data_IF_740649653908
#
_entry.id   IF_740649653908
#
_cell.length_a   1.000
_cell.length_b   1.000
_cell.length_c   1.000
_cell.angle_alpha   90.00
_cell.angle_beta   90.00
_cell.angle_gamma   90.00
#
_symmetry.space_group_name_H-M   'P 1'
#
loop_
_entity.id
_entity.type
_entity.pdbx_description
1 polymer ?
#
# COMPACT_ATOMS: atom_id res chain seq x y z
N UNK A 1 27.80 11.10 -92.71
CA UNK A 1 27.18 10.12 -91.69
C UNK A 1 27.11 10.32 -89.88
N UNK A 2 26.23 10.33 -89.41
CA UNK A 2 26.41 11.12 -88.21
C UNK A 2 26.94 10.04 -86.97
N UNK A 3 27.47 10.17 -86.49
CA UNK A 3 27.72 9.13 -85.06
C UNK A 3 26.88 9.02 -84.13
N UNK A 4 25.65 7.96 -83.83
CA UNK A 4 24.81 7.93 -82.48
C UNK A 4 25.91 7.58 -80.92
N UNK A 5 25.88 8.83 -80.03
CA UNK A 5 26.29 8.21 -78.82
C UNK A 5 25.18 7.72 -78.25
N UNK A 6 25.13 6.65 -77.73
CA UNK A 6 24.52 5.99 -76.31
C UNK A 6 24.94 6.07 -75.16
N UNK A 7 23.98 7.06 -74.54
CA UNK A 7 24.07 7.12 -73.06
C UNK A 7 23.29 6.37 -72.05
N UNK A 8 24.37 5.64 -71.73
CA UNK A 8 24.06 4.85 -70.81
C UNK A 8 23.69 5.44 -69.10
N UNK A 9 22.56 5.49 -68.64
CA UNK A 9 21.97 6.05 -66.90
C UNK A 9 21.77 5.28 -66.20
N UNK A 10 23.36 4.81 -65.54
CA UNK A 10 23.33 3.89 -64.64
C UNK A 10 22.04 4.22 -63.56
N UNK A 11 21.14 3.59 -63.29
CA UNK A 11 20.05 4.03 -62.06
C UNK A 11 20.75 3.30 -61.03
N UNK A 12 21.38 3.84 -60.47
CA UNK A 12 21.43 3.47 -58.64
C UNK A 12 20.16 3.36 -57.68
N UNK A 13 19.88 1.87 -58.03
CA UNK A 13 18.60 1.77 -56.55
C UNK A 13 19.24 1.67 -55.60
N UNK A 14 19.21 2.76 -54.23
CA UNK A 14 19.78 2.78 -53.27
C UNK A 14 18.22 2.34 -52.35
N UNK A 15 18.41 0.99 -52.08
CA UNK A 15 18.27 -0.05 -50.86
C UNK A 15 18.44 0.79 -49.53
N UNK A 16 17.05 1.19 -48.97
CA UNK A 16 17.08 1.84 -47.82
C UNK A 16 16.44 0.96 -46.90
N UNK A 17 17.59 0.01 -45.99
CA UNK A 17 17.16 -0.84 -45.44
C UNK A 17 16.31 -0.17 -44.39
N UNK A 18 15.18 0.35 -43.75
CA UNK A 18 14.17 0.29 -43.09
C UNK A 18 14.50 -0.66 -41.79
N UNK A 19 15.19 -0.53 -41.04
CA UNK A 19 15.38 -1.38 -39.90
C UNK A 19 14.20 -1.36 -39.12
N UNK A 20 13.34 -1.77 -39.08
CA UNK A 20 12.16 -1.17 -38.05
C UNK A 20 12.32 -2.19 -37.16
N UNK A 21 12.44 -1.59 -35.84
CA UNK A 21 12.65 -1.62 -34.48
C UNK A 21 11.12 -2.20 -34.02
N UNK A 22 10.97 -3.17 -33.86
CA UNK A 22 9.65 -3.84 -33.75
C UNK A 22 9.82 -3.58 -32.26
N UNK A 23 9.05 -2.38 -31.46
CA UNK A 23 8.85 -2.32 -30.10
C UNK A 23 7.60 -2.95 -30.01
N UNK A 24 7.99 -4.11 -29.27
CA UNK A 24 6.93 -4.86 -28.67
C UNK A 24 6.53 -4.21 -28.08
N UNK A 25 4.95 -3.86 -28.26
CA UNK A 25 3.83 -2.69 -27.19
C UNK A 25 3.76 -4.30 -25.87
N UNK A 26 3.72 -3.49 -24.71
CA UNK A 26 3.76 -3.83 -23.33
C UNK A 26 2.40 -4.61 -23.71
N UNK A 27 1.80 -6.08 -23.33
CA UNK A 27 1.33 -6.89 -22.84
C UNK A 27 -0.29 -6.47 -22.27
N UNK A 28 -1.00 -5.93 -22.75
CA UNK A 28 -2.05 -5.63 -22.22
C UNK A 28 -2.68 -6.10 -20.56
N UNK A 29 -2.35 -5.32 -19.36
CA UNK A 29 -2.90 -5.56 -18.31
C UNK A 29 -3.90 -6.66 -18.09
N UNK A 30 -4.69 -6.77 -19.21
CA UNK A 30 -6.37 -7.60 -19.02
C UNK A 30 -6.12 -9.24 -19.84
N UNK A 31 -4.71 -9.31 -19.94
CA UNK A 31 -3.90 -10.59 -19.79
C UNK A 31 -3.41 -11.79 -18.62
N UNK A 32 -3.41 -10.84 -17.67
CA UNK A 32 -3.14 -11.10 -16.38
C UNK A 32 -4.75 -11.97 -15.57
N UNK A 33 -4.56 -13.34 -15.98
CA UNK A 33 -6.03 -14.22 -15.40
C UNK A 33 -5.63 -13.45 -13.91
N UNK A 34 -7.06 -12.97 -13.73
CA UNK A 34 -7.47 -12.42 -11.87
C UNK A 34 -7.56 -13.99 -11.68
N UNK A 35 -6.44 -14.11 -10.87
CA UNK A 35 -6.32 -15.54 -10.16
C UNK A 35 -7.76 -15.62 -9.12
N UNK A 36 -8.41 -16.70 -9.33
CA UNK A 36 -9.53 -17.02 -9.01
C UNK A 36 -9.53 -16.83 -7.10
N UNK A 37 -10.05 -16.00 -6.32
CA UNK A 37 -10.16 -15.47 -5.14
C UNK A 37 -10.81 -16.92 -4.24
N UNK A 38 -9.77 -17.27 -3.23
CA UNK A 38 -10.33 -18.10 -1.80
C UNK A 38 -11.72 -18.21 -1.75
N UNK A 39 -12.42 -19.01 -1.21
CA UNK A 39 -13.63 -18.51 -0.44
C UNK A 39 -13.35 -17.26 0.79
N UNK A 40 -12.20 -17.81 1.47
CA UNK A 40 -11.57 -16.75 2.63
C UNK A 40 -11.23 -15.77 1.96
N UNK A 41 -10.36 -15.27 0.78
CA UNK A 41 -10.30 -13.93 0.47
C UNK A 41 -11.88 -13.53 -0.01
N UNK A 42 -12.98 -14.17 -1.11
CA UNK A 42 -14.40 -13.56 -0.96
C UNK A 42 -14.51 -13.14 0.09
N UNK A 43 -14.73 -13.66 1.08
CA UNK A 43 -15.12 -12.92 2.24
C UNK A 43 -14.31 -12.13 2.88
N UNK A 44 -12.73 -12.12 2.74
CA UNK A 44 -12.41 -10.99 3.41
C UNK A 44 -12.63 -9.19 2.71
N UNK A 45 -13.07 -10.10 1.24
CA UNK A 45 -13.54 -8.52 0.30
C UNK A 45 -14.79 -8.23 0.73
N UNK A 46 -15.82 -9.28 0.52
CA UNK A 46 -16.90 -8.58 1.21
C UNK A 46 -16.69 -7.72 2.65
N UNK A 47 -16.20 -8.09 3.42
CA UNK A 47 -15.51 -7.49 5.22
C UNK A 47 -15.38 -6.33 4.24
N UNK A 48 -13.97 -5.84 3.92
CA UNK A 48 -13.29 -4.60 3.51
C UNK A 48 -14.24 -4.06 3.01
N UNK A 49 -15.23 -4.05 2.49
CA UNK A 49 -16.29 -3.17 1.39
C UNK A 49 -17.77 -3.35 2.28
N UNK A 50 -17.77 -3.64 3.83
CA UNK A 50 -19.06 -3.42 4.09
C UNK A 50 -19.26 -2.38 4.92
N UNK A 51 -19.76 -1.24 4.51
CA UNK A 51 -20.25 -0.17 5.36
C UNK A 51 -21.06 -0.30 6.50
N UNK A 52 -21.73 -1.13 6.64
CA UNK A 52 -22.60 -1.74 7.76
C UNK A 52 -21.51 -1.84 9.24
N UNK A 53 -20.24 -2.57 9.30
CA UNK A 53 -19.90 -2.69 9.76
C UNK A 53 -19.29 -1.54 11.07
N UNK A 54 -19.53 -0.26 10.61
CA UNK A 54 -19.66 0.51 11.66
C UNK A 54 -20.72 1.37 12.16
N UNK A 55 -19.95 2.17 13.63
CA UNK A 55 -21.27 2.42 14.13
C UNK A 55 -20.71 4.19 14.82
N UNK A 56 -21.82 4.84 14.06
CA UNK A 56 -22.86 4.54 12.57
C UNK A 56 -22.76 3.86 11.17
N UNK A 57 -23.38 3.11 10.96
CA UNK A 57 -23.27 2.65 9.93
C UNK A 57 -23.32 3.31 8.63
N UNK A 58 -21.97 3.40 7.69
CA UNK A 58 -21.24 4.17 6.61
C UNK A 58 -20.14 4.37 6.08
N UNK A 59 -18.89 3.46 7.26
CA UNK A 59 -17.77 3.65 6.75
C UNK A 59 -17.43 2.38 7.04
N UNK A 60 -16.44 1.71 5.99
CA UNK A 60 -15.54 0.50 6.11
C UNK A 60 -14.20 0.77 5.49
N UNK A 61 -13.32 -0.71 5.80
CA UNK A 61 -11.73 -0.37 5.32
C UNK A 61 -11.84 0.48 4.10
N UNK A 62 -12.26 0.17 2.89
CA UNK A 62 -12.50 0.76 1.50
C UNK A 62 -13.32 2.13 1.43
N UNK A 63 -13.36 3.04 2.45
CA UNK A 63 -13.72 4.36 2.71
C UNK A 63 -12.53 4.89 3.26
N UNK A 64 -11.37 4.57 3.43
CA UNK A 64 -9.96 5.08 3.61
C UNK A 64 -9.25 4.80 2.62
N UNK A 65 -9.45 3.28 2.30
CA UNK A 65 -8.49 2.65 1.18
C UNK A 65 -8.78 2.40 -0.04
N UNK A 66 -9.25 3.28 -0.90
CA UNK A 66 -10.06 3.54 -2.01
C UNK A 66 -8.97 2.91 -2.89
N UNK A 67 -9.28 1.75 -4.18
CA UNK A 67 -8.87 1.28 -4.68
C UNK A 67 -8.58 2.27 -5.82
N UNK A 68 -9.05 2.83 -6.35
CA UNK A 68 -9.16 3.99 -7.42
C UNK A 68 -7.79 5.16 -6.30
N UNK A 69 -7.64 5.27 -5.56
CA UNK A 69 -6.53 6.29 -5.13
C UNK A 69 -5.39 5.31 -4.54
N UNK A 70 -5.26 4.53 -5.05
CA UNK A 70 -3.87 3.43 -4.59
C UNK A 70 -3.80 3.07 -3.24
N UNK A 71 -5.16 2.35 -2.47
CA UNK A 71 -5.44 2.29 -1.61
C UNK A 71 -5.11 2.79 -0.07
N UNK A 72 -5.44 4.33 -0.65
CA UNK A 72 -4.89 5.68 0.29
C UNK A 72 -6.50 6.10 0.47
N UNK A 73 -6.04 7.09 1.50
CA UNK A 73 -7.74 8.17 1.52
C UNK A 73 -6.85 9.26 0.93
N UNK A 74 -7.35 10.12 -0.46
CA UNK A 74 -7.34 11.28 -0.70
C UNK A 74 -8.65 12.36 -0.78
N UNK A 75 -8.87 12.36 0.59
CA UNK A 75 -9.53 13.73 1.08
C UNK A 75 -8.94 15.12 0.58
N UNK A 76 -9.25 15.96 -0.14
CA UNK A 76 -9.41 17.03 -0.41
C UNK A 76 -9.64 18.03 0.89
N UNK A 77 -8.19 18.41 1.74
CA UNK A 77 -7.98 20.01 1.97
C UNK A 77 -8.24 19.14 3.48
N UNK A 78 -7.78 18.20 3.52
CA UNK A 78 -7.95 17.38 4.92
C UNK A 78 -6.42 16.48 4.87
N UNK A 79 -5.89 16.16 6.08
CA UNK A 79 -4.00 15.58 6.12
C UNK A 79 -4.66 13.96 6.74
N UNK A 80 -5.53 13.74 7.26
CA UNK A 80 -6.22 12.96 8.07
C UNK A 80 -7.67 12.42 7.35
N UNK A 81 -8.05 10.80 7.45
CA UNK A 81 -8.98 10.57 7.09
C UNK A 81 -10.23 10.62 8.40
N UNK A 82 -11.94 11.30 8.22
CA UNK A 82 -13.01 11.09 8.46
C UNK A 82 -13.00 9.54 9.51
N UNK A 83 -13.72 9.87 10.42
CA UNK A 83 -14.37 8.88 10.86
C UNK A 83 -15.79 8.68 10.72
N UNK A 84 -16.48 7.55 11.20
CA UNK A 84 -17.53 7.46 10.90
C UNK A 84 -18.39 8.63 11.87
N UNK A 85 -18.34 9.41 12.74
CA UNK A 85 -18.87 9.76 13.80
C UNK A 85 -18.51 11.46 13.60
N UNK A 86 -19.61 12.22 12.97
CA UNK A 86 -19.01 13.15 12.29
C UNK A 86 -18.13 14.32 13.01
N UNK A 87 -17.10 15.08 12.57
CA UNK A 87 -16.02 15.55 13.40
C UNK A 87 -14.94 14.65 14.20
N UNK A 88 -14.83 13.87 13.85
CA UNK A 88 -13.79 12.40 14.37
C UNK A 88 -13.03 12.71 13.40
N UNK A 89 -11.69 12.42 13.43
CA UNK A 89 -10.63 12.11 12.45
C UNK A 89 -9.46 11.11 12.81
N UNK A 90 -8.88 11.04 11.93
CA UNK A 90 -7.50 10.17 12.50
C UNK A 90 -6.72 11.10 13.14
N UNK A 91 -5.55 10.37 13.45
CA UNK A 91 -4.31 11.47 13.79
C UNK A 91 -3.30 11.30 12.74
N UNK A 92 -3.10 10.71 11.77
CA UNK A 92 -1.96 10.62 10.84
C UNK A 92 -2.67 10.35 9.33
N UNK A 93 -1.65 10.82 8.79
CA UNK A 93 -1.81 10.28 6.88
C UNK A 93 -2.63 8.69 6.74
N UNK A 94 -3.30 8.38 6.37
CA UNK A 94 -3.98 7.28 6.02
C UNK A 94 -2.81 6.61 4.91
N UNK A 95 -1.80 5.63 5.36
CA UNK A 95 -0.90 4.58 4.65
C UNK A 95 -1.72 4.07 3.79
N UNK A 96 -1.02 3.78 2.43
CA UNK A 96 -1.20 2.76 1.42
C UNK A 96 -1.79 1.22 1.96
N UNK A 97 -2.61 1.13 1.86
CA UNK A 97 -3.02 -0.56 1.79
C UNK A 97 -2.10 -1.68 0.90
N UNK A 98 -1.84 -1.44 -0.20
CA UNK A 98 -1.18 -1.80 -0.96
C UNK A 98 0.40 -1.98 -0.21
N UNK A 99 0.52 -3.54 0.00
CA UNK A 99 1.98 -4.36 -0.29
C UNK A 99 2.22 -4.42 1.17
N UNK A 100 0.98 -3.90 1.84
CA UNK A 100 1.12 -3.75 3.61
C UNK A 100 1.57 -5.68 3.64
N UNK A 101 0.65 -6.65 2.66
CA UNK A 101 1.04 -7.50 3.61
C UNK A 101 2.85 -8.62 3.50
N UNK A 102 3.71 -7.59 2.93
CA UNK A 102 5.08 -7.39 3.12
C UNK A 102 5.99 -7.53 4.06
N UNK A 103 4.59 -6.54 4.98
CA UNK A 103 6.05 -6.10 6.08
C UNK A 103 6.01 -7.22 6.77
N UNK A 104 7.56 -7.61 7.68
CA UNK A 104 7.82 -8.84 8.61
C UNK A 104 6.79 -8.31 9.67
N UNK A 105 7.16 -9.54 10.97
CA UNK A 105 6.10 -9.21 11.78
C UNK A 105 6.92 -7.94 12.99
N UNK A 106 6.16 -7.69 13.65
CA UNK A 106 6.92 -6.43 14.38
C UNK A 106 8.12 -7.51 15.41
N UNK A 107 9.13 -6.93 15.75
CA UNK A 107 10.25 -7.33 16.16
C UNK A 107 11.29 -6.27 16.44
N UNK A 108 12.15 -7.01 17.51
CA UNK A 108 13.68 -5.68 17.84
C UNK A 108 14.25 -6.77 17.33
N UNK A 109 15.34 -6.24 16.49
CA UNK A 109 16.68 -7.10 15.85
C UNK A 109 17.68 -6.56 16.95
N UNK A 110 18.43 -7.83 17.56
CA UNK A 110 19.45 -7.41 18.83
C UNK A 110 20.71 -7.55 17.90
N UNK A 111 20.73 -7.64 16.13
CA UNK A 111 22.15 -7.44 16.38
C UNK A 111 22.06 -6.13 15.24
N UNK A 112 21.16 -5.37 14.89
CA UNK A 112 21.08 -4.25 14.39
C UNK A 112 20.61 -3.09 15.72
N UNK A 113 20.42 -3.54 16.55
CA UNK A 113 19.85 -2.86 17.48
C UNK A 113 18.46 -1.75 17.28
N UNK A 114 17.66 -2.31 17.12
CA UNK A 114 16.61 -1.38 15.98
C UNK A 114 14.93 -2.60 15.80
N UNK A 115 14.19 -1.47 15.77
CA UNK A 115 12.47 -2.33 15.66
C UNK A 115 12.70 -2.39 14.18
N UNK A 116 11.89 -3.62 13.57
CA UNK A 116 11.75 -3.76 11.99
C UNK A 116 10.19 -4.32 12.38
N UNK A 117 9.23 -3.72 11.28
CA UNK A 117 8.16 -4.48 10.83
C UNK A 117 6.86 -4.41 11.36
N UNK A 118 5.93 -4.83 11.45
CA UNK A 118 4.70 -4.62 12.18
C UNK A 118 3.92 -4.31 11.28
N UNK A 119 2.43 -3.47 11.64
CA UNK A 119 1.51 -2.51 10.46
C UNK A 119 1.79 -1.36 11.84
N UNK A 120 0.76 -0.45 11.06
CA UNK A 120 0.42 1.35 11.16
C UNK A 120 1.96 1.78 11.22
N UNK A 121 2.44 3.31 11.50
CA UNK A 121 3.57 4.06 11.53
C UNK A 121 4.25 3.70 12.87
N UNK A 122 3.63 3.34 14.06
CA UNK A 122 3.98 3.43 15.31
C UNK A 122 3.51 1.24 15.78
N UNK A 123 4.48 0.47 14.67
CA UNK A 123 4.33 -0.84 14.81
C UNK A 123 3.11 -1.23 16.03
N UNK A 124 2.03 -0.57 16.47
CA UNK A 124 1.53 -1.31 17.31
C UNK A 124 0.46 -2.55 17.47
N UNK A 125 0.84 -3.11 16.17
CA UNK A 125 -0.01 -4.03 15.57
C UNK A 125 0.90 -5.25 15.23
N UNK A 126 1.58 -5.89 15.65
CA UNK A 126 2.67 -7.16 14.71
C UNK A 126 2.30 -7.42 13.63
N UNK A 127 1.25 -7.77 12.97
CA UNK A 127 1.18 -8.48 11.77
C UNK A 127 0.02 -7.38 11.18
N UNK A 128 -0.39 -8.01 9.99
CA UNK A 128 -1.77 -7.62 9.27
C UNK A 128 -2.87 -8.01 9.77
N UNK A 129 -2.86 -9.41 10.50
CA UNK A 129 -4.50 -9.63 10.98
C UNK A 129 -4.46 -9.08 12.11
N UNK A 130 -3.55 -8.27 13.02
CA UNK A 130 -3.75 -7.63 14.32
C UNK A 130 -4.34 -6.46 14.05
N UNK A 131 -3.53 -5.55 12.71
CA UNK A 131 -3.82 -4.39 12.36
C UNK A 131 -5.45 -4.36 11.53
N UNK A 132 -6.03 -5.29 11.26
CA UNK A 132 -7.12 -5.32 10.78
C UNK A 132 -8.32 -5.59 11.96
N UNK A 133 -7.93 -5.85 12.80
CA UNK A 133 -8.82 -5.84 14.20
C UNK A 133 -8.92 -4.28 14.58
N UNK A 134 -7.95 -3.50 14.47
CA UNK A 134 -7.75 -2.20 15.69
C UNK A 134 -9.26 -0.86 15.17
N UNK A 135 -9.32 -0.62 13.39
CA UNK A 135 -10.24 0.17 12.45
C UNK A 135 -12.08 -0.20 13.80
N UNK A 136 -11.81 -1.51 13.76
CA UNK A 136 -13.50 -1.44 13.79
C UNK A 136 -13.86 -0.69 15.29
N UNK A 137 -12.88 -1.13 16.33
CA UNK A 137 -13.01 -0.45 17.60
C UNK A 137 -12.50 1.09 17.83
N UNK A 138 -12.07 1.46 16.98
CA UNK A 138 -11.46 2.54 17.08
C UNK A 138 -12.41 3.49 16.88
N UNK A 139 -12.48 4.58 18.08
CA UNK A 139 -13.82 6.26 18.00
C UNK A 139 -13.69 6.66 16.79
N UNK A 140 -12.09 7.03 16.68
CA UNK A 140 -11.99 8.16 15.55
C UNK A 140 -12.02 7.35 13.96
N UNK A 141 -12.17 6.08 14.08
CA UNK A 141 -12.59 5.80 12.38
C UNK A 141 -14.08 4.64 12.57
N UNK A 142 -14.28 3.30 12.88
CA UNK A 142 -15.39 2.58 12.37
C UNK A 142 -16.21 2.77 13.84
N UNK A 143 -15.36 3.38 14.47
CA UNK A 143 -16.37 3.43 16.60
C UNK A 143 -17.56 2.41 16.57
N UNK A 144 -17.02 1.04 16.36
CA UNK A 144 -17.89 -0.36 17.01
C UNK A 144 -17.59 -0.03 18.13
N UNK A 145 -18.68 -0.43 19.63
CA UNK A 145 -18.13 -0.49 20.78
C UNK A 145 -17.70 -1.48 21.12
N UNK A 146 -17.50 -2.35 20.21
CA UNK A 146 -17.04 -3.99 20.92
C UNK A 146 -16.88 -5.05 20.00
N UNK A 147 -16.53 -5.52 20.06
CA UNK A 147 -16.17 -7.48 19.47
C UNK A 147 -17.25 -7.95 18.64
N UNK A 148 -18.67 -8.28 19.52
CA UNK A 148 -19.83 -8.53 20.22
C UNK A 148 -20.64 -7.74 19.11
N UNK A 149 -20.43 -6.20 18.83
CA UNK A 149 -21.67 -5.64 18.01
C UNK A 149 -21.03 -5.59 16.37
N UNK A 150 -19.76 -5.65 16.83
CA UNK A 150 -19.45 -6.09 14.85
C UNK A 150 -20.10 -7.67 14.39
N UNK A 151 -19.43 -8.70 15.26
CA UNK A 151 -20.42 -9.57 14.87
C UNK A 151 -22.19 -10.33 14.96
N UNK A 152 -22.62 -9.30 15.95
CA UNK A 152 -23.94 -8.97 15.75
C UNK A 152 -24.37 -8.92 14.47
N UNK A 153 -23.27 -7.22 13.65
CA UNK A 153 -23.72 -7.08 12.14
C UNK A 153 -23.46 -7.94 11.56
N UNK A 154 -22.65 -9.22 11.22
CA UNK A 154 -21.92 -10.42 10.58
C UNK A 154 -23.08 -11.43 10.55
N UNK A 155 -23.86 -11.85 11.83
CA UNK A 155 -24.92 -12.41 11.80
C UNK A 155 -25.93 -12.29 10.56
N UNK A 156 -26.39 -11.28 10.88
CA UNK A 156 -27.34 -10.62 9.67
C UNK A 156 -26.66 -9.99 8.66
N UNK A 157 -25.61 -10.54 7.90
CA UNK A 157 -25.06 -9.93 6.87
C UNK A 157 -25.58 -10.67 5.69
N UNK A 158 -25.53 -10.56 4.46
CA UNK A 158 -25.52 -11.49 3.54
C UNK A 158 -24.76 -12.46 3.13
N UNK A 159 -23.29 -12.33 3.60
CA UNK A 159 -21.99 -13.48 3.56
C UNK A 159 -21.89 -14.26 4.91
N UNK A 160 -23.03 -14.56 5.93
CA UNK A 160 -23.00 -14.87 6.75
C UNK A 160 -22.83 -16.24 6.70
N UNK A 161 -23.78 -16.55 5.73
CA UNK A 161 -23.11 -17.98 5.18
C UNK A 161 -22.07 -18.37 4.50
N UNK A 162 -21.53 -17.43 3.65
CA UNK A 162 -19.86 -17.67 3.46
C UNK A 162 -19.12 -17.63 4.30
N UNK A 163 -19.66 -17.42 5.50
CA UNK A 163 -18.89 -16.81 6.85
C UNK A 163 -18.54 -18.69 7.70
N UNK A 164 -19.53 -18.90 7.71
CA UNK A 164 -19.99 -20.08 8.73
C UNK A 164 -18.80 -21.16 7.46
N UNK A 165 -19.40 -20.93 6.45
CA UNK A 165 -18.60 -22.44 5.32
C UNK A 165 -17.12 -22.11 5.16
N UNK A 166 -16.35 -20.93 5.43
CA UNK A 166 -14.65 -20.60 5.74
C UNK A 166 -14.35 -21.51 6.77
N UNK A 167 -15.32 -20.97 8.32
CA UNK A 167 -14.90 -20.81 9.60
C UNK A 167 -15.42 -21.89 10.57
N UNK A 168 -16.54 -22.19 9.66
CA UNK A 168 -17.38 -23.32 10.31
C UNK A 168 -18.61 -22.86 10.88
N UNK A 169 -19.87 -23.86 11.07
CA UNK A 169 -21.10 -23.55 11.24
C UNK A 169 -21.51 -22.95 12.47
N UNK A 170 -20.29 -23.04 13.64
CA UNK A 170 -20.70 -22.34 15.06
C UNK A 170 -19.72 -21.55 15.56
N UNK A 171 -19.09 -20.95 14.04
CA UNK A 171 -18.14 -19.83 14.36
C UNK A 171 -18.59 -18.46 14.87
N UNK A 172 -19.81 -18.04 14.55
CA UNK A 172 -20.38 -17.08 15.06
C UNK A 172 -21.01 -16.93 16.53
N UNK A 173 -21.11 -17.91 17.48
CA UNK A 173 -21.41 -18.18 18.43
C UNK A 173 -20.62 -17.86 19.26
N UNK A 174 -19.51 -17.42 19.32
CA UNK A 174 -18.26 -17.30 19.76
C UNK A 174 -17.77 -15.72 19.55
N UNK A 175 -17.80 -14.86 20.39
CA UNK A 175 -17.43 -13.63 19.11
C UNK A 175 -16.14 -13.33 19.25
N UNK A 176 -15.64 -13.36 20.35
CA UNK A 176 -13.82 -13.47 20.73
C UNK A 176 -13.13 -14.24 19.36
N UNK A 177 -13.66 -15.66 19.01
CA UNK A 177 -13.09 -16.34 17.73
C UNK A 177 -13.44 -15.74 16.78
N UNK A 178 -14.82 -15.66 16.78
CA UNK A 178 -15.45 -14.60 15.08
C UNK A 178 -14.50 -13.91 14.53
N UNK A 179 -14.43 -12.52 15.75
CA UNK A 179 -13.79 -11.46 15.22
C UNK A 179 -12.30 -11.91 14.80
N UNK A 180 -11.48 -12.33 15.76
CA UNK A 180 -10.24 -12.64 14.93
C UNK A 180 -10.18 -13.74 13.53
N UNK A 181 -11.42 -14.30 12.86
CA UNK A 181 -11.95 -14.64 11.95
C UNK A 181 -11.68 -13.80 10.44
N UNK A 182 -12.52 -12.76 11.49
CA UNK A 182 -13.09 -11.39 10.68
C UNK A 182 -11.46 -10.85 10.39
N UNK A 183 -10.22 -10.19 10.95
CA UNK A 183 -9.48 -10.13 11.20
C UNK A 183 -8.56 -11.04 9.54
N UNK A 184 -8.46 -12.50 9.84
CA UNK A 184 -7.79 -13.43 9.29
C UNK A 184 -8.38 -13.15 8.11
N UNK A 185 -10.01 -13.23 7.57
CA UNK A 185 -10.01 -12.79 6.43
C UNK A 185 -9.80 -11.72 5.44
N UNK A 186 -9.83 -10.52 6.48
CA UNK A 186 -9.63 -9.07 5.59
C UNK A 186 -7.63 -9.40 5.47
N UNK A 187 -6.74 -10.53 6.41
CA UNK A 187 -5.47 -9.57 6.25
C UNK A 187 -5.25 -11.28 4.52
N UNK A 188 -6.12 -12.24 4.19
CA UNK A 188 -6.00 -12.96 3.17
C UNK A 188 -6.70 -12.15 1.97
N UNK A 189 -7.67 -11.12 1.95
CA UNK A 189 -7.56 -11.01 0.74
C UNK A 189 -7.10 -9.44 0.65
N UNK A 190 -6.21 -8.71 1.60
CA UNK A 190 -5.44 -7.55 1.37
C UNK A 190 -4.09 -8.56 0.96
N UNK A 191 -3.99 -9.84 1.18
CA UNK A 191 -2.57 -10.52 0.61
C UNK A 191 -2.34 -10.85 -1.26
N UNK A 192 -3.51 -10.00 -1.46
CA UNK A 192 -3.72 -10.66 -3.11
C UNK A 192 -2.71 -10.05 -3.92
N UNK A 193 -2.90 -10.18 -5.31
CA UNK A 193 -2.61 -9.60 -6.31
C UNK A 193 -3.26 -8.00 -6.33
N UNK A 194 -4.70 -7.65 -5.77
CA UNK A 194 -5.14 -6.83 -5.47
C UNK A 194 -4.40 -5.73 -5.22
N UNK A 195 -3.92 -6.04 -4.29
CA UNK A 195 -3.02 -5.19 -3.25
C UNK A 195 -1.88 -4.84 -3.62
N UNK A 196 -0.97 -6.07 -4.43
CA UNK A 196 0.29 -6.24 -4.53
C UNK A 196 0.72 -6.57 -5.88
N UNK A 197 0.35 -5.54 -6.71
CA UNK A 197 0.34 -6.12 -8.34
C UNK A 197 1.50 -5.49 -9.05
N UNK A 198 2.98 -4.94 -8.85
CA UNK A 198 3.76 -5.14 -8.69
C UNK A 198 4.28 -4.57 -10.70
N UNK A 199 3.63 -3.79 -11.04
CA UNK A 199 3.17 -3.15 -12.25
C UNK A 199 3.84 -1.69 -12.54
N UNK A 200 4.22 -0.81 -12.14
CA UNK A 200 5.23 0.48 -11.96
C UNK A 200 5.97 0.13 -13.37
N UNK A 201 6.39 1.36 -14.08
CA UNK A 201 7.05 1.49 -14.91
C UNK A 201 8.68 0.94 -14.32
N UNK A 202 9.18 1.16 -12.92
CA UNK A 202 10.32 0.53 -12.17
C UNK A 202 10.39 -0.59 -12.72
N UNK A 203 9.72 -1.80 -12.41
CA UNK A 203 9.10 -3.33 -11.80
C UNK A 203 9.59 -3.67 -13.26
N UNK A 204 8.98 -3.14 -14.50
CA UNK A 204 9.09 -3.43 -15.91
C UNK A 204 10.48 -2.84 -16.18
N UNK A 205 11.00 -1.90 -15.56
CA UNK A 205 12.76 -1.88 -15.71
C UNK A 205 13.65 -2.64 -15.65
N UNK A 206 13.59 -3.05 -13.82
CA UNK A 206 14.63 -4.77 -13.39
C UNK A 206 14.06 -5.50 -14.05
N UNK A 207 12.95 -6.16 -15.05
CA UNK A 207 13.13 -6.60 -15.47
C UNK A 207 13.06 -6.85 -16.76
N UNK A 208 13.85 -5.63 -17.04
CA UNK A 208 14.82 -5.29 -18.71
C UNK A 208 13.88 -5.19 -19.80
N UNK A 209 12.50 -5.16 -19.20
CA UNK A 209 10.87 -4.82 -20.45
C UNK A 209 11.11 -3.20 -21.02
N UNK A 210 11.27 -2.26 -20.36
CA UNK A 210 11.34 -0.85 -20.61
C UNK A 210 12.50 -0.71 -20.08
N UNK A 211 13.36 0.73 -20.67
CA UNK A 211 14.16 1.92 -20.26
C UNK A 211 13.68 3.08 -19.94
N UNK A 212 14.11 3.41 -18.40
CA UNK A 212 13.88 4.57 -17.96
C UNK A 212 14.40 5.77 -18.82
N UNK A 213 13.59 6.81 -18.68
CA UNK A 213 14.13 8.17 -19.63
C UNK A 213 15.88 8.80 -18.97
N UNK A 214 15.95 9.51 -19.50
CA UNK A 214 17.67 9.95 -19.11
C UNK A 214 16.85 10.60 -17.73
N UNK A 215 16.06 11.27 -17.90
CA UNK A 215 16.08 12.40 -16.28
C UNK A 215 15.02 11.42 -15.23
N UNK A 216 14.44 10.17 -15.26
CA UNK A 216 14.34 9.52 -14.39
C UNK A 216 15.63 8.33 -14.03
N UNK A 217 16.47 8.22 -15.03
CA UNK A 217 17.79 7.38 -14.64
C UNK A 217 18.73 8.60 -13.82
N UNK A 218 18.81 9.94 -13.95
CA UNK A 218 18.78 10.82 -13.21
C UNK A 218 18.83 10.86 -11.73
N UNK A 219 17.66 10.68 -11.57
CA UNK A 219 16.68 10.34 -10.45
C UNK A 219 17.16 9.20 -9.65
N UNK A 220 16.90 8.29 -10.01
CA UNK A 220 17.59 7.04 -10.02
C UNK A 220 19.18 7.09 -8.88
N UNK A 221 19.79 7.27 -9.87
CA UNK A 221 21.17 7.74 -9.52
C UNK A 221 21.43 8.67 -8.20
N UNK A 222 20.47 9.59 -8.40
CA UNK A 222 20.53 10.58 -7.06
C UNK A 222 20.24 10.02 -5.33
N UNK A 223 18.65 8.92 -6.07
CA UNK A 223 18.20 8.36 -5.14
C UNK A 223 19.20 7.38 -4.62
N UNK A 224 19.99 6.89 -4.93
CA UNK A 224 20.87 5.68 -4.58
C UNK A 224 22.65 6.56 -4.22
N UNK A 225 22.76 7.41 -4.53
CA UNK A 225 23.83 8.34 -4.03
C UNK A 225 24.04 8.69 -2.91
N UNK A 226 25.17 7.75 -2.04
CA UNK A 226 25.04 7.99 -0.26
C UNK A 226 25.93 9.60 -0.19
N UNK A 227 26.25 10.12 -1.10
CA UNK A 227 27.05 11.32 -1.05
C UNK A 227 25.63 12.63 -1.53
N UNK A 228 24.57 11.99 -2.03
CA UNK A 228 23.22 13.34 -2.49
C UNK A 228 22.34 12.60 -1.94
N UNK A 229 21.57 12.25 -2.43
CA UNK A 229 20.50 11.83 -2.13
C UNK A 229 20.17 11.00 -0.86
N UNK A 230 20.74 9.64 -0.89
CA UNK A 230 20.98 8.68 -0.35
C UNK A 230 19.26 8.31 0.33
N UNK A 231 18.77 8.22 -0.17
CA UNK A 231 17.48 7.88 0.17
C UNK A 231 17.18 6.52 0.33
N UNK A 232 18.19 5.84 -0.43
CA UNK A 232 17.97 4.24 -0.94
C UNK A 232 18.56 3.67 0.62
N UNK A 233 18.87 4.09 1.27
CA UNK A 233 19.15 4.18 2.62
C UNK A 233 17.83 3.16 3.42
N UNK A 234 17.06 3.72 3.76
CA UNK A 234 15.55 3.77 4.21
C UNK A 234 14.98 3.21 3.05
N UNK A 235 15.13 3.94 1.88
CA UNK A 235 14.25 3.59 0.76
C UNK A 235 14.49 2.27 -0.50
N UNK A 236 14.91 1.10 0.16
CA UNK A 236 15.54 0.11 -0.58
C UNK A 236 14.95 -0.52 -2.29
N UNK A 237 15.93 0.87 -3.04
CA UNK A 237 15.33 0.32 -4.63
C UNK A 237 15.57 -0.68 -5.33
N UNK A 238 16.52 -1.73 -4.72
CA UNK A 238 17.23 -2.75 -4.91
C UNK A 238 16.99 -3.87 -3.57
N UNK A 239 16.57 -5.44 -4.29
CA UNK A 239 16.75 -6.18 -3.33
C UNK A 239 17.52 -7.67 -3.99
N UNK A 240 18.18 -8.22 -2.76
CA UNK A 240 18.90 -9.16 -3.03
C UNK A 240 17.97 -10.85 -4.15
N UNK A 241 18.05 -11.46 -4.57
CA UNK A 241 17.39 -12.71 -5.03
C UNK A 241 16.20 -11.92 -6.21
N UNK A 242 16.34 -10.91 -6.68
CA UNK A 242 15.70 -10.59 -7.94
C UNK A 242 13.90 -10.68 -7.58
N UNK A 243 13.94 -10.44 -6.07
CA UNK A 243 12.43 -9.39 -5.13
C UNK A 243 12.21 -8.56 -6.08
N UNK A 244 10.81 -7.46 -6.13
CA UNK A 244 10.70 -6.80 -6.44
C UNK A 244 10.99 -5.66 -5.07
N UNK A 245 11.62 -4.78 -5.36
CA UNK A 245 11.64 -3.43 -3.87
C UNK A 245 10.44 -3.09 -3.57
N UNK A 246 9.95 -2.96 -2.42
CA UNK A 246 9.14 -2.27 -1.25
C UNK A 246 9.11 -0.66 -1.31
N UNK A 247 10.40 -0.51 -1.64
CA UNK A 247 11.56 0.84 -0.89
C UNK A 247 10.62 1.35 0.29
N UNK A 248 11.16 0.38 1.03
CA UNK A 248 11.69 0.74 2.43
C UNK A 248 12.17 -0.65 3.23
N UNK A 249 12.62 -0.33 4.46
CA UNK A 249 13.51 -1.38 4.78
C UNK A 249 12.80 -1.68 6.41
N UNK A 250 11.33 -1.31 6.45
CA UNK A 250 10.46 -1.56 7.64
C UNK A 250 11.25 -0.72 9.18
N UNK A 251 12.61 -0.59 9.30
CA UNK A 251 12.72 0.03 10.27
C UNK A 251 11.98 1.58 11.12
N UNK A 252 12.55 2.06 12.15
CA UNK A 252 11.52 3.03 12.66
C UNK A 252 12.78 4.50 12.81
N UNK A 253 12.59 5.63 12.06
CA UNK A 253 13.70 6.67 11.93
C UNK A 253 13.06 8.01 12.47
N UNK A 254 13.47 8.96 13.28
CA UNK A 254 13.32 10.34 13.70
C UNK A 254 13.56 10.97 12.66
N UNK A 255 12.72 11.48 11.68
CA UNK A 255 13.45 12.70 10.95
C UNK A 255 13.63 14.70 11.55
N UNK A 256 12.88 14.14 12.70
CA UNK A 256 12.71 15.80 13.12
C UNK A 256 12.08 16.48 12.14
N UNK A 257 10.47 16.03 12.06
CA UNK A 257 9.56 16.63 11.22
C UNK A 257 9.44 17.93 11.80
N UNK A 258 8.29 19.09 12.05
CA UNK A 258 7.69 19.51 12.59
C UNK A 258 6.05 19.18 12.90
N UNK A 259 5.60 19.19 14.08
CA UNK A 259 3.90 18.89 14.21
C UNK A 259 3.14 19.63 12.93
N UNK A 260 2.09 18.65 12.46
CA UNK A 260 1.52 19.78 11.56
C UNK A 260 0.62 20.52 12.35
N UNK A 261 0.26 21.92 11.47
CA UNK A 261 -0.71 22.77 12.44
C UNK A 261 -1.32 22.59 12.00
N UNK A 262 -2.23 21.64 11.08
CA UNK A 262 -3.79 20.96 10.76
C UNK A 262 -3.97 20.02 11.45
N UNK A 263 -3.45 19.35 11.88
CA UNK A 263 -3.40 18.27 12.80
C UNK A 263 -3.36 19.14 14.53
N UNK A 264 -2.39 19.89 14.97
CA UNK A 264 -2.37 20.40 15.94
C UNK A 264 -4.19 21.76 16.11
N UNK A 265 -4.67 21.69 14.89
CA UNK A 265 -5.92 22.27 14.43
C UNK A 265 -7.17 21.16 15.10
N UNK A 266 -6.77 20.06 14.89
CA UNK A 266 -7.55 19.25 15.24
C UNK A 266 -7.91 18.69 16.10
N UNK A 267 -6.60 18.44 17.11
CA UNK A 267 -6.73 17.61 18.23
C UNK A 267 -5.63 18.47 19.42
N UNK A 268 -6.08 19.45 19.06
CA UNK A 268 -5.51 20.50 20.24
C UNK A 268 -3.83 21.08 20.22
N UNK A 269 -3.31 21.94 20.43
CA UNK A 269 -2.00 22.47 20.43
C UNK A 269 -1.55 21.78 21.65
N UNK A 270 -1.20 21.50 22.55
CA UNK A 270 -0.76 20.29 22.97
C UNK A 270 -0.67 18.62 22.18
N UNK A 271 -0.94 18.50 21.07
CA UNK A 271 -0.97 17.09 20.85
C UNK A 271 0.34 17.07 20.63
N UNK A 272 0.80 15.58 20.92
CA UNK A 272 2.35 15.04 20.29
C UNK A 272 1.87 13.38 19.75
N UNK A 273 2.40 13.45 18.88
CA UNK A 273 2.71 12.10 18.36
C UNK A 273 4.00 11.58 18.45
N UNK A 274 4.22 10.30 19.54
CA UNK A 274 5.45 9.84 20.27
C UNK A 274 5.64 8.88 18.92
N UNK A 275 4.81 8.35 18.14
CA UNK A 275 5.28 7.14 17.02
C UNK A 275 5.54 5.98 18.03
N UNK A 276 6.71 5.17 17.31
CA UNK A 276 6.58 4.00 18.17
C UNK A 276 6.85 3.86 19.51
N UNK A 277 7.35 5.09 20.31
CA UNK A 277 7.69 5.61 21.74
C UNK A 277 6.15 4.51 22.11
N UNK A 278 5.06 4.80 21.65
CA UNK A 278 3.87 4.84 22.15
C UNK A 278 4.19 3.31 22.73
N UNK A 279 4.73 2.44 21.69
CA UNK A 279 4.09 0.97 21.33
C UNK A 279 5.62 0.36 22.71
N UNK A 280 6.68 0.66 23.03
CA UNK A 280 7.84 0.07 23.01
C UNK A 280 8.52 0.99 24.29
N UNK A 281 8.29 2.23 24.37
CA UNK A 281 8.56 2.88 25.57
C UNK A 281 9.35 4.48 24.87
N UNK A 282 9.54 5.12 25.76
CA UNK A 282 9.82 6.61 25.85
C UNK A 282 11.12 7.05 24.96
N UNK A 283 12.30 5.96 25.30
CA UNK A 283 13.49 6.38 24.52
C UNK A 283 13.13 6.25 22.79
N UNK A 284 12.12 5.70 22.41
CA UNK A 284 11.92 5.23 21.05
C UNK A 284 10.82 6.47 20.79
N UNK A 285 10.44 7.47 21.20
CA UNK A 285 9.60 8.44 20.81
C UNK A 285 10.08 9.21 19.38
N UNK A 286 9.31 10.10 18.93
CA UNK A 286 9.79 10.62 17.46
C UNK A 286 10.26 9.70 16.47
N UNK A 287 9.76 8.71 16.66
CA UNK A 287 10.37 7.61 15.32
C UNK A 287 8.71 6.42 14.84
N UNK A 288 9.07 6.89 13.75
CA UNK A 288 8.16 6.51 12.42
C UNK A 288 8.61 4.98 11.51
N UNK A 289 7.78 3.84 11.03
CA UNK A 289 8.30 3.07 10.67
C UNK A 289 8.42 3.84 9.26
N UNK A 290 9.61 3.78 8.56
CA UNK A 290 9.95 3.58 7.18
C UNK A 290 8.79 3.47 6.14
N UNK A 291 8.00 4.35 5.45
CA UNK A 291 7.15 4.01 4.30
C UNK A 291 7.49 3.32 3.04
N UNK A 292 6.78 2.67 2.91
CA UNK A 292 6.97 2.29 1.12
C UNK A 292 6.32 3.44 0.63
N UNK A 293 7.41 3.62 -0.63
CA UNK A 293 7.19 5.13 -1.83
C UNK A 293 6.44 4.54 -2.73
N UNK A 294 5.88 2.93 -2.54
CA UNK A 294 5.39 2.35 -4.12
C UNK A 294 3.99 3.23 -3.69
N UNK A 295 3.60 3.45 -5.49
CA UNK A 295 2.82 4.43 -6.00
C UNK A 295 2.65 6.10 -5.53
N UNK A 296 3.81 6.20 -4.77
CA UNK A 296 4.15 7.81 -4.11
C UNK A 296 2.80 8.65 -4.80
N UNK A 297 3.22 8.75 -6.46
CA UNK A 297 3.27 9.64 -7.24
C UNK A 297 0.95 9.82 -7.53
N UNK A 298 0.88 8.87 -6.45
CA UNK A 298 -1.05 8.65 -6.54
C UNK A 298 -1.26 9.27 -5.30
N UNK A 299 -0.44 9.04 -4.23
CA UNK A 299 -0.95 9.47 -2.92
C UNK A 299 -1.14 11.03 -2.13
N UNK A 300 -0.51 11.94 -3.46
CA UNK A 300 -0.77 13.06 -3.18
C UNK A 300 -2.13 13.94 -3.12
N UNK A 301 -2.20 14.84 -1.55
CA UNK A 301 -0.91 15.75 -1.48
C UNK A 301 -0.64 14.83 -0.01
N UNK A 302 0.74 14.54 0.12
CA UNK A 302 1.77 13.96 1.23
C UNK A 302 1.55 15.12 2.16
N UNK A 303 1.12 14.65 3.30
CA UNK A 303 1.22 15.10 4.71
C UNK A 303 2.49 14.50 5.38
N UNK A 304 2.84 15.19 6.30
CA UNK A 304 4.00 14.37 7.10
C UNK A 304 3.12 14.53 8.44
#
# INVERSE_FOLDING_TARGET
MPHKRFVFILAITSLFNISQTIHAEPTPLSTLEEKKLTLEQQLGKQLFFDTNLSSPPGQSCASCHDIKTSLTDVIQNSPVSLGTVTGRTGTRNTPSAAYSAFAPGFHFDAEEELYIGGQFLDGRAANLKEQAKAPFLNPDEMNSPDEQSVINKIKTARYASLFKQVFGEQILNDSKKAYDKVAQAIASFENTANFNRFSSKYDYFLAGRVALSKLEQKGLDLFEDEDKGNCAACHTSKTEGGSQPLFTDYTYDNLGTPSNPEILALKGADFVDVGLGETVGSEENGKFKVPSLRNIAKTAPLYA
#
